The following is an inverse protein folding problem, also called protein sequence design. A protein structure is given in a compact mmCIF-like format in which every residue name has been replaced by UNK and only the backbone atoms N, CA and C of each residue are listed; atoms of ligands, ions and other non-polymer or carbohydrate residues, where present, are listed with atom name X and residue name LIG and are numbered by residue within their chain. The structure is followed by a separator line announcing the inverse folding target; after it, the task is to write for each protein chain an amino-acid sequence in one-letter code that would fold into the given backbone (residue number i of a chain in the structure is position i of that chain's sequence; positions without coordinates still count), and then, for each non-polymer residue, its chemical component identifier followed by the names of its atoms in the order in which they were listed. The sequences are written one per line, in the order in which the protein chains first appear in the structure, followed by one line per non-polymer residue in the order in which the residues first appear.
data_IF_783358377923
#
_entry.id   IF_783358377923
#
_cell.length_a   1.000
_cell.length_b   1.000
_cell.length_c   1.000
_cell.angle_alpha   90.00
_cell.angle_beta   90.00
_cell.angle_gamma   90.00
#
_symmetry.space_group_name_H-M   'P 1'
#
loop_
_entity.id
_entity.type
_entity.pdbx_description
1 polymer ?
#
# COMPACT_ATOMS: atom_id res chain seq x y z
N UNK A 1 92.10 21.76 -20.63
CA UNK A 1 91.53 22.59 -19.81
C UNK A 1 90.09 22.21 -19.19
N UNK A 2 90.34 22.02 -18.06
CA UNK A 2 89.00 22.40 -16.82
C UNK A 2 87.49 22.63 -17.39
N UNK A 3 86.73 22.51 -16.89
CA UNK A 3 86.10 21.71 -15.53
C UNK A 3 85.06 20.64 -15.72
N UNK A 4 84.51 19.97 -15.07
CA UNK A 4 84.29 19.62 -13.26
C UNK A 4 82.57 19.93 -13.46
N UNK A 5 81.68 18.43 -13.04
CA UNK A 5 80.64 18.92 -11.93
C UNK A 5 79.64 19.02 -12.55
N UNK A 6 78.30 17.61 -12.36
CA UNK A 6 77.96 17.39 -11.07
C UNK A 6 76.84 16.67 -11.39
N UNK A 7 76.46 15.24 -11.32
CA UNK A 7 75.26 14.90 -10.57
C UNK A 7 73.43 15.00 -11.24
N UNK A 8 73.24 14.19 -11.38
CA UNK A 8 72.20 13.28 -10.75
C UNK A 8 71.06 12.42 -11.03
N UNK A 9 71.31 10.91 -10.74
CA UNK A 9 70.60 10.05 -11.57
C UNK A 9 68.66 9.85 -11.33
N UNK A 10 68.23 9.97 -12.46
CA UNK A 10 67.16 9.39 -12.00
C UNK A 10 66.38 8.35 -12.81
N UNK A 11 66.70 7.26 -11.73
CA UNK A 11 65.71 6.27 -12.00
C UNK A 11 64.27 5.74 -12.50
N UNK A 12 64.35 5.45 -13.74
CA UNK A 12 62.66 5.43 -14.46
C UNK A 12 62.20 4.13 -13.85
N UNK A 13 61.49 4.10 -12.62
CA UNK A 13 60.56 3.18 -12.02
C UNK A 13 59.68 2.66 -12.94
N UNK A 14 59.47 1.48 -13.87
CA UNK A 14 58.60 1.16 -14.81
C UNK A 14 57.39 0.62 -13.67
N UNK A 15 56.07 1.57 -14.12
CA UNK A 15 54.85 1.23 -13.48
C UNK A 15 54.21 0.28 -14.19
N UNK A 16 54.18 -0.82 -12.95
CA UNK A 16 53.14 -2.10 -13.92
C UNK A 16 51.80 -1.51 -13.98
N UNK A 17 50.67 -1.55 -14.46
CA UNK A 17 49.84 -0.77 -14.43
C UNK A 17 48.43 -2.29 -14.22
N UNK A 18 48.38 -2.60 -12.97
CA UNK A 18 47.86 -3.51 -12.84
C UNK A 18 45.93 -3.13 -13.17
N UNK A 19 45.68 -4.14 -14.22
CA UNK A 19 43.96 -3.76 -14.53
C UNK A 19 43.00 -4.18 -12.76
N UNK A 20 42.97 -3.47 -12.70
CA UNK A 20 41.54 -2.96 -11.27
C UNK A 20 40.33 -3.89 -12.28
N UNK A 21 39.97 -4.43 -12.04
CA UNK A 21 38.59 -5.55 -12.56
C UNK A 21 37.53 -4.96 -12.13
N UNK A 22 37.27 -3.83 -11.72
CA UNK A 22 35.53 -3.11 -11.14
C UNK A 22 34.97 -4.44 -11.13
N UNK A 23 34.11 -5.47 -10.35
CA UNK A 23 33.26 -6.24 -10.57
C UNK A 23 32.31 -5.24 -10.11
N UNK A 24 31.27 -5.01 -11.32
CA UNK A 24 30.32 -4.18 -11.00
C UNK A 24 29.29 -4.89 -10.43
N UNK A 25 29.08 -5.23 -9.66
CA UNK A 25 28.09 -6.36 -8.22
C UNK A 25 26.32 -4.85 -9.01
N UNK A 26 25.93 -5.65 -9.76
CA UNK A 26 24.95 -5.11 -10.77
C UNK A 26 23.62 -5.57 -9.20
N UNK A 27 22.96 -4.67 -8.52
CA UNK A 27 22.19 -4.79 -7.71
C UNK A 27 20.93 -5.04 -8.08
N UNK A 28 20.39 -6.52 -8.02
CA UNK A 28 19.25 -6.80 -8.92
C UNK A 28 17.61 -6.24 -7.77
N UNK A 29 17.22 -4.90 -8.19
CA UNK A 29 16.35 -4.30 -7.19
C UNK A 29 14.94 -5.00 -8.16
N UNK A 30 14.65 -6.49 -7.45
CA UNK A 30 13.59 -6.86 -7.71
C UNK A 30 12.34 -6.19 -7.03
N UNK A 31 11.91 -4.80 -7.91
CA UNK A 31 10.64 -4.53 -7.69
C UNK A 31 9.73 -5.16 -7.74
N UNK A 32 8.94 -5.74 -6.16
CA UNK A 32 7.62 -6.34 -6.29
C UNK A 32 6.38 -5.22 -7.39
N UNK A 33 6.10 -5.59 -8.71
CA UNK A 33 5.48 -5.18 -9.04
C UNK A 33 4.07 -5.55 -8.73
N UNK A 34 3.19 -4.55 -7.66
CA UNK A 34 1.73 -5.01 -7.58
C UNK A 34 1.09 -5.11 -8.97
N UNK A 35 -0.15 -6.25 -9.06
CA UNK A 35 -0.68 -6.14 -10.27
C UNK A 35 -1.39 -5.14 -10.35
N UNK A 36 -1.78 -4.95 -11.92
CA UNK A 36 -2.81 -3.57 -12.27
C UNK A 36 -3.80 -3.22 -11.80
N UNK A 37 -4.61 -4.34 -11.33
CA UNK A 37 -5.40 -4.11 -10.71
C UNK A 37 -5.59 -4.19 -9.07
N UNK A 38 -4.43 -4.07 -8.29
CA UNK A 38 -4.11 -3.26 -6.93
C UNK A 38 -3.79 -2.86 -6.76
N UNK A 39 -4.08 -1.39 -6.22
CA UNK A 39 -3.19 -0.19 -5.94
C UNK A 39 -3.15 -0.07 -4.78
N UNK A 40 -3.20 -0.66 -3.67
CA UNK A 40 -2.47 -0.16 -2.13
C UNK A 40 -2.99 -2.06 -1.40
N UNK A 41 -1.56 -2.11 -0.95
CA UNK A 41 -1.66 -3.18 0.17
C UNK A 41 -1.54 -2.12 1.61
N UNK A 42 -2.14 -2.54 2.76
CA UNK A 42 -1.68 -2.54 4.15
C UNK A 42 -1.91 -2.99 5.34
N UNK A 43 -1.15 -3.52 6.04
CA UNK A 43 -1.11 -4.56 7.41
C UNK A 43 -1.33 -3.80 8.42
N UNK A 44 -2.12 -3.98 9.37
CA UNK A 44 -2.29 -3.92 10.45
C UNK A 44 -2.21 -4.67 11.32
N UNK A 45 -1.28 -4.35 12.78
CA UNK A 45 -1.65 -5.63 13.62
C UNK A 45 -2.15 -5.28 15.01
N UNK A 46 -3.58 -6.34 14.82
CA UNK A 46 -4.99 -6.00 15.66
C UNK A 46 -5.24 -7.39 17.13
N UNK A 47 -5.45 -7.44 17.59
CA UNK A 47 -5.28 -7.99 18.71
C UNK A 47 -3.87 -9.50 18.84
N UNK A 48 -4.10 -10.51 17.89
CA UNK A 48 -3.40 -11.25 17.91
C UNK A 48 -2.76 -11.72 15.86
N UNK A 49 -4.12 -10.81 16.02
CA UNK A 49 -4.31 -11.27 14.14
C UNK A 49 -3.16 -9.98 13.56
N UNK A 50 -2.90 -10.16 12.44
CA UNK A 50 -2.55 -9.44 11.59
C UNK A 50 -4.07 -9.01 10.58
N UNK A 51 -4.26 -8.43 10.14
CA UNK A 51 -5.57 -8.12 8.99
C UNK A 51 -4.70 -7.10 7.98
N UNK A 52 -4.87 -7.60 6.89
CA UNK A 52 -4.82 -6.78 5.79
C UNK A 52 -5.47 -6.20 4.71
N UNK A 53 -5.33 -5.28 3.94
CA UNK A 53 -6.41 -4.47 3.62
C UNK A 53 -5.69 -4.02 2.29
N UNK A 54 -6.76 -4.74 1.09
CA UNK A 54 -6.24 -4.62 0.09
C UNK A 54 -6.97 -3.86 -0.74
N UNK A 55 -6.62 -2.89 -1.20
CA UNK A 55 -7.57 -1.94 -2.14
C UNK A 55 -6.86 -2.10 -3.57
N UNK A 56 -8.02 -2.48 -3.80
CA UNK A 56 -8.20 -2.26 -5.61
C UNK A 56 -8.23 -1.04 -6.50
N UNK A 57 -7.54 -1.22 -7.18
CA UNK A 57 -7.83 0.21 -8.40
C UNK A 57 -9.71 0.01 -8.54
N UNK A 58 -9.81 0.86 -8.00
CA UNK A 58 -11.42 1.63 -7.80
C UNK A 58 -12.24 2.12 -9.12
N UNK A 59 -11.57 2.46 -10.58
CA UNK A 59 -11.83 2.64 -11.59
C UNK A 59 -12.11 1.27 -12.30
N UNK A 60 -11.03 0.50 -12.12
CA UNK A 60 -10.81 -0.75 -13.02
C UNK A 60 -11.79 -1.60 -12.13
N UNK A 61 -11.61 -2.05 -11.14
CA UNK A 61 -11.93 -2.95 -9.87
C UNK A 61 -12.36 -2.42 -8.94
N UNK A 62 -13.52 -1.83 -8.74
CA UNK A 62 -13.99 -1.04 -7.46
C UNK A 62 -13.98 -2.54 -6.11
N UNK A 63 -13.41 -2.79 -5.64
CA UNK A 63 -13.20 -3.92 -4.64
C UNK A 63 -12.35 -3.38 -3.52
N UNK A 64 -12.86 -3.53 -2.28
CA UNK A 64 -11.94 -3.39 -0.75
C UNK A 64 -11.93 -4.85 -0.24
N UNK A 65 -10.43 -5.50 -0.09
CA UNK A 65 -10.99 -6.82 0.45
C UNK A 65 -10.53 -6.42 1.65
N UNK A 66 -10.40 -7.59 2.55
CA UNK A 66 -9.83 -7.16 3.67
C UNK A 66 -9.23 -9.01 4.46
N UNK A 67 -8.33 -8.99 4.81
CA UNK A 67 -8.19 -10.55 5.60
C UNK A 67 -7.19 -10.55 6.67
N UNK A 68 -8.30 -11.33 7.45
CA UNK A 68 -7.89 -11.92 8.39
C UNK A 68 -6.83 -13.09 8.70
N UNK A 69 -5.94 -12.85 9.21
CA UNK A 69 -4.45 -13.81 9.55
C UNK A 69 -4.12 -14.05 10.71
N UNK A 70 -4.22 -15.24 10.69
CA UNK A 70 -3.37 -15.76 12.32
C UNK A 70 -1.98 -15.88 12.08
N UNK A 71 -1.44 -15.64 13.16
CA UNK A 71 0.07 -16.03 13.70
C UNK A 71 0.33 -16.95 14.64
N UNK A 72 0.95 -17.71 14.42
CA UNK A 72 2.63 -17.51 13.22
C UNK A 72 2.36 -18.37 12.13
N UNK A 73 0.82 -19.05 11.69
CA UNK A 73 1.34 -19.91 10.14
C UNK A 73 1.02 -18.59 8.94
N UNK A 74 1.06 -17.06 9.39
CA UNK A 74 0.82 -16.55 8.71
C UNK A 74 -0.86 -17.15 7.56
N UNK A 75 -1.66 -17.90 7.76
CA UNK A 75 -2.76 -17.90 7.42
C UNK A 75 -4.28 -17.39 7.19
N UNK A 76 -4.72 -16.64 6.07
CA UNK A 76 -6.04 -16.50 5.90
C UNK A 76 -6.85 -17.63 6.65
N UNK A 77 -8.13 -16.68 7.62
CA UNK A 77 -8.61 -17.38 8.15
C UNK A 77 -10.18 -16.81 7.84
N UNK A 78 -10.32 -15.56 7.53
CA UNK A 78 -11.15 -14.82 7.25
C UNK A 78 -11.02 -13.86 5.88
N UNK A 79 -11.89 -13.62 5.36
CA UNK A 79 -11.45 -12.63 3.97
C UNK A 79 -13.14 -12.12 3.61
N UNK A 80 -13.02 -10.77 3.37
CA UNK A 80 -14.13 -10.25 3.20
C UNK A 80 -13.50 -9.60 1.70
N UNK A 81 -14.63 -9.29 0.74
CA UNK A 81 -14.33 -8.68 -0.23
C UNK A 81 -15.70 -7.17 -0.58
N UNK A 82 -15.20 -6.09 -0.11
CA UNK A 82 -16.04 -5.32 -0.65
C UNK A 82 -16.82 -4.75 -1.89
N UNK A 83 -17.52 -4.64 -2.30
CA UNK A 83 -17.57 -4.09 -3.15
C UNK A 83 -19.28 -3.64 -3.64
N UNK A 84 -20.07 -3.65 -2.43
CA UNK A 84 -21.07 -3.13 -2.13
C UNK A 84 -20.97 -2.59 -0.42
N UNK A 85 -22.00 -1.52 -0.08
CA UNK A 85 -21.64 -1.32 1.69
C UNK A 85 -23.33 -0.69 1.75
N UNK A 86 -24.03 -1.36 3.34
CA UNK A 86 -25.20 -0.67 3.22
C UNK A 86 -25.36 0.37 4.32
N UNK A 87 -25.78 1.75 3.85
CA UNK A 87 -25.94 2.71 4.73
C UNK A 87 -27.70 2.91 4.70
N UNK A 88 -28.20 3.42 5.93
CA UNK A 88 -29.77 3.61 6.00
C UNK A 88 -30.70 2.65 5.37
N UNK A 89 -30.11 1.43 5.34
CA UNK A 89 -31.32 0.28 4.89
C UNK A 89 -30.88 -0.18 3.66
N UNK A 90 -30.11 0.88 2.65
CA UNK A 90 -30.23 1.32 1.27
C UNK A 90 -28.53 0.16 0.95
N UNK A 91 -28.42 -0.45 0.42
CA UNK A 91 -27.31 -1.14 -0.71
C UNK A 91 -26.88 -0.38 -2.17
N UNK A 92 -25.87 0.12 -2.11
CA UNK A 92 -24.91 0.66 -2.27
C UNK A 92 -23.68 0.07 -3.36
N UNK A 93 -23.66 -0.49 -4.52
CA UNK A 93 -23.34 -1.33 -5.13
C UNK A 93 -21.95 -0.81 -5.90
N UNK A 94 -20.48 -0.97 -5.94
CA UNK A 94 -19.68 0.03 -6.45
C UNK A 94 -19.30 -0.10 -8.02
N UNK A 95 -20.79 -1.47 -8.33
CA UNK A 95 -20.07 -1.22 -10.08
C UNK A 95 -21.92 -1.02 -10.37
N UNK A 96 -22.63 -0.20 -9.63
CA UNK A 96 -24.12 0.56 -9.86
C UNK A 96 -23.48 2.35 -9.73
N UNK A 97 -22.36 2.29 -9.77
CA UNK A 97 -21.95 4.20 -9.35
C UNK A 97 -21.26 5.11 -10.47
N UNK A 98 -21.04 5.85 -10.21
CA UNK A 98 -20.52 6.91 -11.38
C UNK A 98 -18.98 6.83 -11.28
N UNK A 99 -18.38 6.17 -9.90
CA UNK A 99 -17.65 6.17 -9.58
C UNK A 99 -17.48 6.10 -7.92
N UNK A 100 -16.11 5.00 -7.08
CA UNK A 100 -16.45 4.88 -5.95
C UNK A 100 -14.50 5.21 -5.52
N UNK A 101 -14.43 5.80 -4.44
CA UNK A 101 -12.91 6.47 -3.97
C UNK A 101 -12.85 6.08 -2.44
N UNK A 102 -11.81 5.42 -2.32
CA UNK A 102 -11.23 5.05 -0.90
C UNK A 102 -10.96 6.48 -0.55
N UNK A 103 -11.25 7.29 0.56
CA UNK A 103 -10.67 8.62 1.01
C UNK A 103 -9.88 8.38 2.15
N UNK A 104 -10.01 7.27 2.86
CA UNK A 104 -9.33 6.76 4.19
C UNK A 104 -9.43 5.59 4.62
N UNK A 105 -7.92 4.74 5.31
CA UNK A 105 -8.06 3.89 5.62
C UNK A 105 -7.05 4.00 6.75
N UNK A 106 -7.58 3.24 8.06
CA UNK A 106 -6.73 3.49 9.19
C UNK A 106 -7.54 2.23 10.56
N UNK A 107 -6.73 2.46 10.80
CA UNK A 107 -7.01 1.28 12.29
C UNK A 107 -7.26 2.05 13.63
N UNK A 108 -8.29 1.48 14.86
CA UNK A 108 -8.34 1.94 15.87
C UNK A 108 -8.78 1.13 16.99
N UNK A 109 -7.99 0.86 17.98
CA UNK A 109 -8.46 -0.27 18.43
C UNK A 109 -8.34 -1.68 17.92
N UNK A 110 -9.95 -2.43 18.09
CA UNK A 110 -10.19 -3.54 17.15
C UNK A 110 -10.88 -3.03 15.95
N UNK A 111 -10.68 -2.41 15.67
CA UNK A 111 -11.61 -2.29 14.30
C UNK A 111 -10.44 -1.35 12.97
N UNK A 112 -11.02 -1.61 11.81
CA UNK A 112 -10.69 -0.81 10.57
C UNK A 112 -11.51 0.38 10.48
N UNK A 113 -11.36 1.20 10.11
CA UNK A 113 -11.60 2.48 9.85
C UNK A 113 -12.02 2.53 8.36
N UNK A 114 -12.54 3.09 7.18
CA UNK A 114 -12.35 3.56 5.97
C UNK A 114 -13.54 4.55 6.01
N UNK A 115 -12.99 5.46 4.92
CA UNK A 115 -14.20 6.42 4.32
C UNK A 115 -13.93 5.96 2.87
N UNK A 116 -15.43 6.49 2.63
CA UNK A 116 -15.48 6.38 1.02
C UNK A 116 -16.59 7.44 0.46
N UNK A 117 -16.40 7.84 -0.65
CA UNK A 117 -16.78 9.14 -1.46
C UNK A 117 -17.75 7.85 -2.40
N UNK A 118 -18.30 7.96 -2.47
CA UNK A 118 -19.49 7.36 -3.43
C UNK A 118 -20.49 8.56 -4.21
N UNK A 119 -20.09 8.25 -5.82
CA UNK A 119 -20.79 9.29 -6.73
C UNK A 119 -21.80 8.41 -7.59
N UNK A 120 -23.45 8.98 -7.62
CA UNK A 120 -24.41 8.69 -7.70
C UNK A 120 -23.92 8.50 -9.67
N UNK A 121 -24.44 7.79 -10.05
CA UNK A 121 -25.08 7.61 -11.71
C UNK A 121 -26.14 9.20 -12.10
N UNK A 122 -26.64 9.26 -11.38
CA UNK A 122 -27.95 10.52 -11.64
C UNK A 122 -26.93 12.01 -11.07
N UNK A 123 -25.87 11.58 -10.61
CA UNK A 123 -25.42 12.74 -9.78
C UNK A 123 -25.37 13.29 -8.69
N UNK A 124 -24.19 14.23 -8.36
CA UNK A 124 -23.89 14.11 -6.81
C UNK A 124 -23.06 13.16 -6.22
N UNK A 125 -22.33 13.04 -5.01
CA UNK A 125 -21.82 11.95 -4.33
C UNK A 125 -22.09 12.21 -2.52
N UNK A 126 -21.97 11.11 -1.67
CA UNK A 126 -21.84 11.12 -0.70
C UNK A 126 -20.94 10.34 -0.05
N UNK A 127 -20.25 11.55 0.98
CA UNK A 127 -19.03 10.63 2.07
C UNK A 127 -19.76 9.17 2.97
N UNK A 128 -18.83 8.38 3.25
CA UNK A 128 -19.69 7.19 4.13
C UNK A 128 -18.45 6.83 4.58
N UNK A 129 -18.90 6.82 5.87
CA UNK A 129 -17.74 6.38 7.04
C UNK A 129 -18.22 4.73 7.39
N UNK A 130 -17.54 4.09 7.06
CA UNK A 130 -17.20 2.77 7.69
C UNK A 130 -16.27 2.26 8.51
N UNK A 131 -17.26 1.20 9.45
CA UNK A 131 -16.31 0.36 10.33
C UNK A 131 -16.40 -0.80 10.28
N UNK A 132 -15.21 -1.80 10.58
CA UNK A 132 -15.36 -3.64 10.66
C UNK A 132 -14.85 -3.50 11.99
N UNK A 133 -15.23 -4.27 12.77
CA UNK A 133 -15.34 -4.66 14.12
C UNK A 133 -14.67 -6.08 14.05
N UNK A 134 -12.91 -6.25 14.65
CA UNK A 134 -12.30 -7.86 14.74
C UNK A 134 -12.65 -8.58 16.41
N UNK A 135 -13.64 -8.94 16.56
CA UNK A 135 -14.20 -9.39 17.42
C UNK A 135 -13.95 -11.00 17.30
N UNK A 136 -13.88 -12.49 18.81
CA UNK A 136 -13.68 -12.95 18.44
C UNK A 136 -14.89 -14.19 18.02
N UNK A 137 -16.22 -13.03 17.76
CA UNK A 137 -17.53 -13.70 17.92
C UNK A 137 -18.50 -12.17 16.50
N UNK A 138 -17.91 -11.81 15.98
CA UNK A 138 -18.51 -10.28 15.57
C UNK A 138 -17.88 -10.61 14.07
N UNK A 139 -19.54 -10.37 13.01
CA UNK A 139 -19.37 -11.06 11.44
C UNK A 139 -18.60 -9.14 10.80
N UNK A 140 -17.84 -9.85 9.88
CA UNK A 140 -16.66 -9.07 9.47
C UNK A 140 -17.60 -7.83 8.61
N UNK A 141 -18.52 -7.79 8.00
CA UNK A 141 -19.59 -6.99 7.64
C UNK A 141 -19.07 -5.50 8.26
N UNK A 142 -18.97 -4.34 7.69
CA UNK A 142 -18.80 -3.25 7.69
C UNK A 142 -19.99 -2.45 8.11
N UNK A 143 -19.97 -1.78 9.09
CA UNK A 143 -21.03 -0.78 9.92
C UNK A 143 -21.23 0.64 9.60
N UNK A 144 -21.55 0.81 7.94
CA UNK A 144 -21.79 2.67 7.22
C UNK A 144 -22.67 3.41 8.03
N UNK A 145 -22.20 4.51 8.06
CA UNK A 145 -22.99 5.52 7.93
C UNK A 145 -22.47 6.78 7.04
N UNK A 146 -23.73 7.88 6.71
CA UNK A 146 -23.23 8.60 5.59
C UNK A 146 -22.24 9.49 6.93
N UNK A 147 -21.91 10.28 5.92
CA UNK A 147 -20.79 11.31 6.95
C UNK A 147 -21.62 12.59 7.07
N UNK A 148 -21.49 13.17 8.66
CA UNK A 148 -22.63 14.06 8.01
C UNK A 148 -21.35 15.46 7.80
N UNK A 149 -22.20 16.28 6.46
CA UNK A 149 -21.15 17.30 5.73
C UNK A 149 -21.05 18.28 7.08
N UNK A 150 -19.58 19.13 7.64
CA UNK A 150 -19.25 19.45 8.00
C UNK A 150 -19.60 20.79 6.96
N UNK A 151 -20.67 21.42 7.30
CA UNK A 151 -20.40 23.20 6.92
C UNK A 151 -19.53 24.06 6.55
N UNK A 152 -18.99 23.66 5.48
CA UNK A 152 -17.98 24.85 5.17
C UNK A 152 -18.63 26.34 5.58
N UNK A 153 -17.70 26.72 6.81
CA UNK A 153 -17.83 28.19 7.26
C UNK A 153 -17.14 28.98 6.74
#
# INVERSE_FOLDING_TARGET
MLGKLYFHVLKVKISKIIPFCMLLFTVSSNSSMLPASIDKVETYRINDFLVRVIKHNMEVNPILEIDKIITPEFRVIDSIKINSVTVANEELSFNESSGVFVESISSKHNEILFSLEYFYLEGGSNYIDCVISFNDNSNTTPKCSYKDSVSSE
#
